data_IF_331697091601
#
_entry.id   IF_331697091601
#
_cell.length_a   1.000
_cell.length_b   1.000
_cell.length_c   1.000
_cell.angle_alpha   90.00
_cell.angle_beta   90.00
_cell.angle_gamma   90.00
#
_symmetry.space_group_name_H-M   'P 1'
#
loop_
_entity.id
_entity.type
_entity.pdbx_description
1 polymer ?
#
# COMPACT_ATOMS: atom_id res chain seq x y z
N UNK A 1 3.61 -4.93 38.81
CA UNK A 1 2.69 -3.92 39.17
C UNK A 1 2.35 -3.00 38.07
N UNK A 2 1.34 -2.86 37.31
CA UNK A 2 0.96 -2.05 36.35
C UNK A 2 -0.08 -0.90 37.15
N UNK A 3 -0.24 0.15 36.71
CA UNK A 3 -1.34 1.27 37.09
C UNK A 3 -2.25 1.16 36.55
N UNK A 4 -3.85 0.78 37.44
CA UNK A 4 -4.96 1.01 37.20
C UNK A 4 -5.56 2.39 36.93
N UNK A 5 -5.63 2.31 35.80
CA UNK A 5 -6.38 3.79 35.08
C UNK A 5 -7.74 3.63 35.72
N UNK A 6 -8.49 4.01 36.66
CA UNK A 6 -9.64 4.76 36.97
C UNK A 6 -10.32 5.40 36.07
N UNK A 7 -11.32 5.23 34.65
CA UNK A 7 -11.97 6.05 34.75
C UNK A 7 -13.46 6.21 34.94
N UNK A 8 -14.04 7.41 35.22
CA UNK A 8 -15.63 7.96 35.99
C UNK A 8 -16.04 8.43 34.97
N UNK A 9 -17.29 7.80 34.66
CA UNK A 9 -17.85 8.16 33.49
C UNK A 9 -19.20 9.00 34.05
N UNK A 10 -19.35 9.96 33.68
CA UNK A 10 -20.34 11.22 34.32
C UNK A 10 -21.86 11.11 33.45
N UNK A 11 -21.94 10.30 32.18
CA UNK A 11 -23.28 10.11 31.26
C UNK A 11 -22.97 8.92 30.16
N UNK A 12 -24.49 8.52 29.68
CA UNK A 12 -24.49 7.38 28.94
C UNK A 12 -23.66 7.89 27.44
N UNK A 13 -23.87 8.90 27.18
CA UNK A 13 -23.12 9.61 26.03
C UNK A 13 -21.34 8.69 25.81
N UNK A 14 -20.67 9.17 26.84
CA UNK A 14 -19.45 8.66 27.18
C UNK A 14 -18.98 7.38 26.69
N UNK A 15 -20.42 6.16 27.16
CA UNK A 15 -20.14 5.08 27.19
C UNK A 15 -19.73 4.73 25.69
N UNK A 16 -20.70 5.47 24.71
CA UNK A 16 -21.08 5.19 23.13
C UNK A 16 -19.41 5.48 22.62
N UNK A 17 -18.96 6.82 23.17
CA UNK A 17 -17.76 7.39 22.42
C UNK A 17 -16.28 6.22 23.05
N UNK A 18 -16.42 5.55 23.88
CA UNK A 18 -15.33 4.44 24.28
C UNK A 18 -15.23 3.27 23.92
N UNK A 19 -16.97 3.07 23.70
CA UNK A 19 -16.63 1.69 22.84
C UNK A 19 -16.78 1.61 21.57
N UNK A 20 -16.69 2.77 20.83
CA UNK A 20 -16.26 2.92 19.53
C UNK A 20 -14.98 3.42 19.22
N UNK A 21 -14.47 3.52 20.09
CA UNK A 21 -12.62 4.07 20.49
C UNK A 21 -12.34 2.34 20.45
N UNK A 22 -13.20 1.31 21.67
CA UNK A 22 -12.53 -0.09 21.76
C UNK A 22 -12.36 -1.33 20.11
N UNK A 23 -13.73 -0.37 19.47
CA UNK A 23 -13.97 -1.79 18.24
C UNK A 23 -12.36 -1.19 17.43
N UNK A 24 -11.60 -0.75 17.98
CA UNK A 24 -10.34 -0.32 16.43
C UNK A 24 -9.31 -0.73 17.32
N UNK A 25 -9.46 -1.48 18.79
CA UNK A 25 -8.19 -2.28 19.25
C UNK A 25 -8.57 -3.79 19.35
N UNK A 26 -6.95 -4.36 19.18
CA UNK A 26 -7.30 -5.97 18.89
C UNK A 26 -8.14 -6.82 19.80
N UNK A 27 -8.17 -8.01 19.33
CA UNK A 27 -8.79 -8.80 20.55
C UNK A 27 -8.38 -9.28 21.89
N UNK A 28 -7.27 -8.70 21.98
CA UNK A 28 -7.16 -8.83 23.63
C UNK A 28 -7.88 -7.90 25.07
N UNK A 29 -7.66 -6.64 23.91
CA UNK A 29 -9.24 -5.58 24.44
C UNK A 29 -10.48 -6.24 24.83
N UNK A 30 -10.52 -6.86 24.44
CA UNK A 30 -12.31 -7.72 23.96
C UNK A 30 -12.05 -8.70 25.32
N UNK A 31 -11.24 -9.55 25.90
CA UNK A 31 -10.88 -10.33 26.42
C UNK A 31 -10.82 -10.11 28.00
N UNK A 32 -10.25 -8.62 28.09
CA UNK A 32 -10.34 -7.90 29.59
C UNK A 32 -11.34 -7.18 29.48
N UNK A 33 -12.68 -6.88 28.82
CA UNK A 33 -13.61 -6.31 28.72
C UNK A 33 -14.57 -7.44 29.40
N UNK A 34 -15.14 -7.90 28.76
CA UNK A 34 -15.52 -9.38 29.57
C UNK A 34 -15.07 -9.85 30.82
N UNK A 35 -14.27 -10.13 31.09
CA UNK A 35 -13.42 -10.47 32.66
C UNK A 35 -14.36 -9.37 33.43
N UNK A 36 -14.03 -8.01 32.72
CA UNK A 36 -14.49 -6.92 33.63
C UNK A 36 -16.09 -6.78 34.11
N UNK A 37 -17.13 -7.18 32.83
CA UNK A 37 -18.51 -7.07 33.25
C UNK A 37 -18.81 -7.96 34.23
N UNK A 38 -18.25 -9.33 34.43
CA UNK A 38 -18.53 -10.37 35.20
C UNK A 38 -18.24 -10.10 37.08
N UNK A 39 -17.18 -8.87 37.77
CA UNK A 39 -16.81 -8.62 38.38
C UNK A 39 -17.90 -7.64 39.07
N UNK A 40 -18.46 -6.72 38.12
CA UNK A 40 -19.54 -5.85 38.65
C UNK A 40 -20.79 -5.85 38.70
N UNK A 41 -21.01 -7.34 38.20
CA UNK A 41 -22.11 -7.41 38.84
C UNK A 41 -22.93 -8.07 40.14
N UNK A 42 -22.97 -7.31 41.05
CA UNK A 42 -23.69 -7.45 42.49
C UNK A 42 -25.13 -8.74 42.32
N UNK A 43 -25.33 -9.28 42.92
CA UNK A 43 -26.43 -10.32 43.13
C UNK A 43 -27.66 -9.56 42.97
N UNK A 44 -28.19 -8.58 42.44
CA UNK A 44 -29.66 -8.30 42.26
C UNK A 44 -30.75 -8.30 41.00
N UNK A 45 -30.33 -9.53 40.57
CA UNK A 45 -31.66 -8.91 39.26
C UNK A 45 -32.09 -10.52 39.14
N UNK A 46 -32.76 -10.72 39.32
CA UNK A 46 -33.82 -11.55 39.36
C UNK A 46 -34.12 -11.64 37.71
N UNK A 47 -33.47 -13.06 37.29
CA UNK A 47 -34.06 -13.16 35.56
C UNK A 47 -33.45 -14.07 35.09
N UNK A 48 -32.11 -13.95 35.11
CA UNK A 48 -31.04 -14.48 34.19
C UNK A 48 -30.12 -15.97 35.37
N UNK A 49 -30.33 -17.15 34.90
CA UNK A 49 -30.27 -18.00 36.12
C UNK A 49 -28.33 -17.96 35.54
N UNK A 50 -27.25 -18.14 36.80
CA UNK A 50 -25.86 -18.60 36.14
C UNK A 50 -25.52 -19.21 35.23
N UNK A 51 -26.12 -20.37 35.31
CA UNK A 51 -26.61 -21.72 33.75
C UNK A 51 -26.43 -21.11 32.62
N UNK A 52 -27.36 -20.33 32.39
CA UNK A 52 -27.41 -19.34 30.97
C UNK A 52 -26.38 -18.23 30.76
N UNK A 53 -25.51 -17.49 31.64
CA UNK A 53 -24.65 -16.84 31.72
C UNK A 53 -23.46 -17.99 30.95
N UNK A 54 -22.88 -18.77 32.10
CA UNK A 54 -22.12 -19.82 31.73
C UNK A 54 -22.31 -20.55 29.77
N UNK A 55 -23.42 -20.63 30.16
CA UNK A 55 -23.43 -21.58 28.54
C UNK A 55 -23.30 -20.62 27.28
N UNK A 56 -23.62 -19.04 27.53
CA UNK A 56 -23.24 -18.18 26.79
C UNK A 56 -21.95 -17.89 26.83
N UNK A 57 -21.23 -17.81 27.46
CA UNK A 57 -19.60 -17.62 27.61
C UNK A 57 -19.26 -19.08 26.90
N UNK A 58 -19.45 -20.33 27.05
CA UNK A 58 -19.37 -21.52 26.66
C UNK A 58 -19.00 -21.55 25.15
N UNK A 59 -20.53 -20.80 24.66
CA UNK A 59 -20.87 -20.71 23.24
C UNK A 59 -20.00 -19.70 22.45
N UNK A 60 -19.58 -18.60 23.25
CA UNK A 60 -18.39 -17.55 22.81
C UNK A 60 -16.94 -18.02 22.86
N UNK A 61 -16.23 -19.04 23.87
CA UNK A 61 -15.35 -19.67 24.04
C UNK A 61 -15.48 -20.63 22.68
N UNK A 62 -16.01 -21.70 22.50
CA UNK A 62 -16.01 -22.35 21.63
C UNK A 62 -16.09 -21.25 19.88
N UNK A 63 -17.00 -20.36 20.07
CA UNK A 63 -16.86 -19.10 18.82
C UNK A 63 -15.22 -18.82 18.13
N UNK A 64 -14.94 -18.68 19.44
CA UNK A 64 -13.32 -18.48 19.11
C UNK A 64 -12.22 -19.31 18.94
N UNK A 65 -12.75 -20.55 19.12
CA UNK A 65 -11.94 -21.86 18.71
C UNK A 65 -12.40 -22.35 17.80
N UNK A 66 -13.08 -21.22 16.67
CA UNK A 66 -12.99 -21.62 15.80
C UNK A 66 -12.46 -20.42 14.27
N UNK A 67 -11.14 -20.31 15.09
CA UNK A 67 -11.00 -19.14 13.70
C UNK A 67 -10.88 -20.05 12.72
N UNK A 68 -12.10 -20.34 11.81
CA UNK A 68 -11.95 -20.25 10.40
C UNK A 68 -12.49 -19.20 9.58
N UNK A 69 -11.15 -18.71 9.77
CA UNK A 69 -11.40 -16.88 9.32
C UNK A 69 -10.29 -16.93 8.01
N UNK A 70 -10.81 -16.69 6.92
CA UNK A 70 -10.54 -16.90 5.47
C UNK A 70 -10.02 -14.99 5.49
N UNK A 71 -8.75 -14.62 6.42
CA UNK A 71 -8.01 -14.12 6.31
C UNK A 71 -6.51 -14.39 6.08
N UNK A 72 -6.01 -13.04 5.24
CA UNK A 72 -4.29 -13.56 5.18
C UNK A 72 -3.65 -13.51 5.96
N UNK A 73 -2.68 -14.54 6.21
CA UNK A 73 -1.87 -14.59 7.39
C UNK A 73 -0.77 -13.15 7.30
N UNK A 74 -0.65 -12.70 8.49
CA UNK A 74 0.01 -11.12 8.61
C UNK A 74 1.90 -12.33 8.77
N UNK A 75 2.44 -11.60 7.84
CA UNK A 75 4.00 -12.46 8.59
C UNK A 75 4.30 -12.24 9.82
N UNK A 76 4.84 -12.92 10.54
CA UNK A 76 5.52 -13.03 12.23
C UNK A 76 6.60 -11.80 11.61
N UNK A 77 7.29 -11.22 12.83
CA UNK A 77 8.75 -10.46 13.43
C UNK A 77 9.58 -11.05 12.87
N UNK A 78 9.32 -12.67 12.88
CA UNK A 78 10.65 -13.52 12.74
C UNK A 78 10.62 -13.72 11.39
N UNK A 79 9.60 -14.15 10.59
CA UNK A 79 9.39 -14.07 9.30
C UNK A 79 10.18 -12.74 8.51
N UNK A 80 9.23 -11.44 8.87
CA UNK A 80 10.20 -9.94 8.35
C UNK A 80 11.35 -9.78 8.92
N UNK A 81 12.13 -9.86 9.52
CA UNK A 81 13.35 -10.34 10.23
C UNK A 81 14.06 -11.10 9.07
N UNK A 82 14.01 -12.67 8.58
CA UNK A 82 14.32 -12.99 7.40
C UNK A 82 14.81 -13.01 6.38
N UNK A 83 12.96 -12.12 5.78
CA UNK A 83 12.94 -11.22 4.56
C UNK A 83 14.09 -10.18 4.30
N UNK A 84 14.34 -9.81 5.38
CA UNK A 84 16.27 -8.58 5.39
C UNK A 84 17.09 -9.43 4.72
N UNK A 85 17.24 -10.45 5.16
CA UNK A 85 18.60 -11.08 5.45
C UNK A 85 18.42 -12.04 4.00
N UNK A 86 17.62 -12.42 3.25
CA UNK A 86 17.51 -13.44 1.61
C UNK A 86 18.75 -12.87 0.58
N UNK A 87 19.55 -13.96 0.84
CA UNK A 87 20.26 -13.28 -0.19
C UNK A 87 20.31 -14.62 -1.50
N UNK A 88 20.05 -15.82 -1.02
CA UNK A 88 19.67 -17.11 -2.23
C UNK A 88 18.02 -17.57 -2.38
N UNK A 89 18.02 -17.28 -3.65
CA UNK A 89 16.58 -17.67 -4.15
C UNK A 89 16.67 -18.69 -4.62
N UNK A 90 15.48 -19.58 -5.04
CA UNK A 90 15.11 -20.68 -5.46
C UNK A 90 14.02 -20.34 -6.26
N UNK A 91 13.77 -20.71 -7.66
CA UNK A 91 12.86 -19.91 -8.37
C UNK A 91 11.79 -21.51 -8.52
N UNK A 92 10.72 -21.58 -8.24
CA UNK A 92 9.29 -22.54 -8.66
C UNK A 92 8.74 -21.91 -9.65
N UNK A 93 8.96 -22.64 -10.79
CA UNK A 93 7.71 -22.24 -12.04
C UNK A 93 6.65 -23.86 -12.17
N UNK A 94 5.44 -23.22 -13.09
CA UNK A 94 4.98 -24.18 -13.32
C UNK A 94 3.58 -23.91 -14.38
N UNK A 95 3.61 -23.59 -15.63
CA UNK A 95 3.09 -23.60 -16.89
C UNK A 95 1.79 -24.55 -17.06
N UNK A 96 1.11 -23.85 -17.19
CA UNK A 96 -0.20 -24.90 -17.49
C UNK A 96 -1.31 -24.26 -18.63
N UNK A 97 -1.70 -25.17 -19.47
CA UNK A 97 -2.44 -25.24 -20.65
C UNK A 97 -3.76 -25.57 -20.61
N UNK A 98 -4.33 -25.44 -21.65
CA UNK A 98 -5.84 -26.12 -21.75
C UNK A 98 -5.33 -27.56 -21.97
N UNK A 99 -4.21 -28.27 -22.67
CA UNK A 99 -3.85 -29.49 -22.78
C UNK A 99 -2.82 -30.14 -22.15
N UNK A 100 -2.57 -29.25 -20.12
CA UNK A 100 -2.22 -30.01 -19.42
C UNK A 100 -0.84 -29.27 -18.91
N UNK A 101 -0.23 -29.40 -18.15
CA UNK A 101 1.15 -28.74 -17.96
C UNK A 101 1.97 -29.23 -19.05
N UNK A 102 2.38 -27.99 -19.16
CA UNK A 102 3.76 -28.03 -20.34
C UNK A 102 5.02 -27.61 -19.98
N UNK A 103 6.12 -27.45 -20.61
CA UNK A 103 7.49 -27.32 -20.01
C UNK A 103 7.89 -25.73 -19.66
N UNK A 104 8.23 -25.68 -18.19
CA UNK A 104 8.23 -23.66 -18.04
C UNK A 104 9.39 -23.58 -18.27
N UNK A 105 11.10 -24.13 -19.03
CA UNK A 105 11.92 -23.68 -18.36
C UNK A 105 12.28 -22.20 -19.44
N UNK A 106 11.76 -21.76 -20.40
CA UNK A 106 11.67 -20.84 -21.17
C UNK A 106 11.69 -18.81 -19.44
N UNK A 107 10.33 -19.81 -18.66
CA UNK A 107 9.85 -19.15 -18.09
C UNK A 107 10.83 -18.67 -16.64
N UNK A 108 11.06 -20.32 -16.44
CA UNK A 108 12.47 -20.37 -15.23
C UNK A 108 13.21 -19.81 -15.86
N UNK A 109 13.68 -19.82 -16.72
CA UNK A 109 15.20 -18.66 -16.89
C UNK A 109 14.94 -17.30 -17.25
N UNK A 110 14.10 -16.74 -17.65
CA UNK A 110 13.47 -15.28 -17.48
C UNK A 110 13.50 -14.80 -16.51
N UNK A 111 13.29 -15.54 -15.22
CA UNK A 111 12.53 -15.17 -13.72
C UNK A 111 13.87 -15.28 -12.73
N UNK A 112 14.70 -16.31 -13.61
CA UNK A 112 16.30 -16.21 -12.79
C UNK A 112 17.38 -15.39 -13.31
N UNK A 113 17.29 -15.05 -14.04
CA UNK A 113 18.31 -13.64 -15.02
C UNK A 113 17.61 -12.49 -14.46
N UNK A 114 16.43 -12.35 -14.13
CA UNK A 114 15.87 -10.77 -13.55
C UNK A 114 16.08 -10.63 -12.16
N UNK A 115 15.66 -11.65 -11.54
CA UNK A 115 16.54 -12.11 -10.41
C UNK A 115 17.69 -11.87 -10.01
N UNK A 116 18.67 -12.69 -10.42
CA UNK A 116 20.01 -12.45 -10.75
C UNK A 116 20.77 -11.09 -11.08
N UNK A 117 20.17 -10.36 -12.12
CA UNK A 117 20.41 -9.16 -12.34
C UNK A 117 20.15 -8.44 -11.01
N UNK A 118 19.65 -8.23 -10.23
CA UNK A 118 19.06 -7.67 -9.54
C UNK A 118 19.61 -7.66 -7.78
N UNK A 119 20.93 -8.91 -8.19
CA UNK A 119 22.42 -9.08 -6.71
C UNK A 119 21.51 -10.59 -6.62
N UNK A 120 20.81 -11.19 -6.34
CA UNK A 120 20.35 -12.49 -5.67
C UNK A 120 21.35 -13.48 -6.33
N UNK A 121 21.67 -14.56 -5.50
CA UNK A 121 21.90 -15.68 -5.70
C UNK A 121 21.39 -16.82 -5.98
N UNK A 122 20.84 -17.07 -7.77
CA UNK A 122 19.76 -17.92 -7.49
C UNK A 122 20.57 -19.67 -7.39
N UNK A 123 19.79 -20.17 -6.64
CA UNK A 123 20.06 -21.87 -6.68
C UNK A 123 19.04 -22.39 -8.02
N UNK A 124 19.72 -23.10 -8.62
CA UNK A 124 18.80 -24.07 -9.61
C UNK A 124 18.58 -25.06 -9.15
N UNK A 125 18.98 -25.53 -7.94
CA UNK A 125 19.06 -27.19 -7.27
C UNK A 125 18.23 -27.16 -6.54
N UNK A 126 16.97 -28.17 -6.20
CA UNK A 126 15.78 -28.54 -5.32
C UNK A 126 16.60 -28.58 -4.04
N UNK A 127 17.81 -29.35 -4.15
CA UNK A 127 18.39 -30.02 -2.98
C UNK A 127 19.10 -29.09 -2.36
N UNK A 128 19.81 -27.84 -2.92
CA UNK A 128 20.84 -26.66 -2.26
C UNK A 128 19.66 -25.66 -1.50
N UNK A 129 19.84 -25.46 -0.28
CA UNK A 129 19.34 -24.79 0.77
C UNK A 129 19.35 -23.28 0.51
N UNK A 130 18.25 -22.66 0.49
CA UNK A 130 17.92 -21.24 0.26
C UNK A 130 17.49 -21.09 0.90
N UNK A 131 17.37 -19.46 0.84
CA UNK A 131 16.17 -18.39 2.34
C UNK A 131 14.60 -18.60 1.77
N UNK A 132 14.58 -18.25 0.49
CA UNK A 132 13.33 -18.38 -0.10
C UNK A 132 13.13 -18.66 -1.18
N UNK A 133 11.75 -19.20 -1.74
CA UNK A 133 11.51 -19.80 -2.84
C UNK A 133 10.11 -18.75 -3.58
N UNK A 134 10.70 -18.41 -4.58
CA UNK A 134 9.63 -17.41 -5.22
C UNK A 134 9.17 -18.09 -6.45
N UNK A 135 7.49 -18.32 -6.50
CA UNK A 135 7.26 -19.67 -7.37
C UNK A 135 6.55 -18.67 -8.61
N UNK A 136 6.09 -19.26 -9.34
CA UNK A 136 6.04 -18.52 -10.43
C UNK A 136 5.08 -19.43 -11.20
N UNK A 137 3.80 -19.28 -11.21
CA UNK A 137 2.21 -20.24 -11.64
C UNK A 137 2.08 -19.08 -13.16
N UNK A 138 2.06 -19.80 -14.40
CA UNK A 138 1.61 -19.48 -15.69
C UNK A 138 0.29 -19.80 -16.03
N UNK A 139 -0.87 -19.15 -16.31
CA UNK A 139 -1.78 -20.19 -16.79
C UNK A 139 -2.51 -19.40 -18.35
N UNK A 140 -2.85 -20.20 -19.24
CA UNK A 140 -3.18 -19.84 -20.59
C UNK A 140 -4.64 -19.49 -20.36
N UNK A 141 -5.64 -20.49 -19.31
CA UNK A 141 -6.60 -19.13 -18.59
C UNK A 141 -6.69 -19.42 -17.04
N UNK A 142 -6.42 -18.38 -16.79
CA UNK A 142 -6.65 -17.87 -14.72
C UNK A 142 -7.79 -19.01 -14.35
N UNK A 143 -7.44 -19.54 -13.63
CA UNK A 143 -8.81 -20.71 -13.35
C UNK A 143 -8.70 -19.90 -11.58
N UNK A 144 -7.79 -19.70 -11.22
CA UNK A 144 -7.94 -18.98 -9.48
C UNK A 144 -8.23 -17.60 -9.44
N UNK A 145 -9.02 -16.91 -9.13
CA UNK A 145 -9.48 -15.66 -8.86
C UNK A 145 -9.11 -15.07 -7.48
N UNK A 146 -8.58 -15.89 -6.65
CA UNK A 146 -8.00 -15.25 -5.23
C UNK A 146 -8.80 -15.81 -4.14
N UNK A 147 -8.40 -15.32 -2.74
CA UNK A 147 -9.07 -15.65 -1.71
C UNK A 147 -10.53 -15.32 -1.77
N UNK A 148 -11.97 -16.16 -1.21
CA UNK A 148 -13.41 -15.75 -1.43
C UNK A 148 -14.22 -14.47 -1.39
N UNK A 149 -15.27 -14.55 -1.86
CA UNK A 149 -15.92 -13.24 -1.92
C UNK A 149 -16.05 -12.50 -0.32
N UNK A 150 -15.34 -12.99 0.74
CA UNK A 150 -15.55 -11.73 2.36
C UNK A 150 -13.99 -11.06 1.72
N UNK A 151 -14.14 -9.95 1.60
CA UNK A 151 -13.28 -9.29 1.45
C UNK A 151 -11.98 -9.13 2.23
N UNK A 152 -10.93 -8.96 1.71
CA UNK A 152 -9.81 -8.95 2.47
C UNK A 152 -8.36 -8.08 1.76
N UNK A 153 -8.59 -8.99 0.79
CA UNK A 153 -7.65 -9.00 -0.63
C UNK A 153 -7.79 -8.17 -1.38
N UNK A 154 -8.90 -7.66 -1.32
CA UNK A 154 -9.73 -7.21 -2.99
C UNK A 154 -9.22 -5.67 -3.33
N UNK A 155 -8.61 -4.73 -1.57
CA UNK A 155 -7.93 -3.62 -1.85
C UNK A 155 -6.64 -3.60 -1.85
N UNK A 156 -5.87 -4.78 -2.28
CA UNK A 156 -4.30 -4.79 -2.25
C UNK A 156 -4.03 -4.30 -3.52
N UNK A 157 -3.09 -3.20 -3.47
CA UNK A 157 -2.65 -2.67 -5.29
C UNK A 157 -2.47 -3.82 -5.69
N UNK A 158 -2.03 -4.96 -5.73
CA UNK A 158 -1.42 -6.62 -6.36
C UNK A 158 -2.34 -7.38 -7.03
N UNK A 159 -3.70 -7.16 -5.54
CA UNK A 159 -5.12 -8.19 -6.04
C UNK A 159 -4.99 -8.40 -7.67
N UNK A 160 -4.93 -10.04 -7.92
CA UNK A 160 -5.03 -10.38 -9.19
C UNK A 160 -6.76 -10.17 -9.40
N UNK A 161 -7.04 -9.92 -10.57
CA UNK A 161 -7.98 -9.52 -11.19
C UNK A 161 -9.52 -10.46 -11.12
N UNK A 162 -10.25 -10.36 -11.28
CA UNK A 162 -11.35 -11.30 -10.84
C UNK A 162 -12.29 -11.50 -11.96
N UNK A 163 -12.04 -10.55 -13.07
CA UNK A 163 -12.80 -10.16 -14.21
C UNK A 163 -11.36 -10.50 -15.08
N UNK A 164 -10.12 -10.66 -15.34
CA UNK A 164 -9.70 -11.53 -16.18
C UNK A 164 -9.40 -13.14 -15.83
N UNK A 165 -9.41 -13.51 -17.68
CA UNK A 165 -9.81 -15.32 -17.21
C UNK A 165 -8.89 -15.28 -18.47
N UNK A 166 -7.85 -14.41 -19.57
CA UNK A 166 -6.87 -15.19 -20.39
C UNK A 166 -5.74 -15.56 -19.72
N UNK A 167 -3.87 -15.58 -19.82
CA UNK A 167 -3.43 -15.97 -19.94
C UNK A 167 -2.44 -14.98 -18.94
N UNK A 168 -1.95 -15.51 -17.59
CA UNK A 168 -1.62 -14.83 -16.56
C UNK A 168 -0.35 -15.77 -15.76
N UNK A 169 0.45 -14.70 -15.55
CA UNK A 169 1.55 -15.53 -14.14
C UNK A 169 1.12 -14.94 -12.75
N UNK A 170 1.19 -15.70 -11.95
CA UNK A 170 0.83 -15.53 -10.38
C UNK A 170 2.28 -16.15 -9.71
N UNK A 171 2.72 -14.67 -9.43
CA UNK A 171 4.17 -14.68 -8.87
C UNK A 171 3.83 -14.82 -7.00
N UNK A 172 4.47 -15.56 -6.17
CA UNK A 172 4.24 -15.68 -4.59
C UNK A 172 5.81 -16.05 -4.27
N UNK A 173 6.01 -16.01 -3.13
CA UNK A 173 7.24 -16.33 -2.36
C UNK A 173 6.82 -17.38 -0.86
N UNK A 174 7.73 -18.46 -0.82
CA UNK A 174 7.36 -18.91 0.60
C UNK A 174 8.33 -19.17 1.16
N UNK A 175 8.98 -19.54 2.78
CA UNK A 175 9.64 -20.03 3.46
C UNK A 175 9.81 -21.51 2.85
N UNK A 176 11.17 -22.34 2.59
CA UNK A 176 11.31 -23.42 2.20
C UNK A 176 10.94 -24.60 2.86
N UNK A 177 11.09 -23.97 4.46
CA UNK A 177 10.88 -24.76 5.96
C UNK A 177 9.23 -24.63 5.94
N UNK A 178 8.63 -23.69 5.19
CA UNK A 178 6.74 -24.08 5.25
C UNK A 178 6.30 -23.50 4.42
N UNK A 179 6.10 -24.43 2.95
CA UNK A 179 5.59 -24.61 1.75
C UNK A 179 4.61 -24.65 1.65
N UNK A 180 3.60 -24.90 2.65
CA UNK A 180 2.05 -24.79 2.52
C UNK A 180 1.59 -23.50 3.43
N UNK A 181 2.55 -22.28 3.60
CA UNK A 181 2.46 -21.12 4.18
C UNK A 181 3.03 -19.62 2.93
N UNK A 182 2.04 -19.80 2.28
CA UNK A 182 2.94 -18.97 0.99
C UNK A 182 2.27 -17.19 1.82
N UNK A 183 3.45 -16.01 1.62
CA UNK A 183 3.03 -15.04 1.84
C UNK A 183 1.90 -14.66 1.28
N UNK A 184 0.92 -13.65 1.97
CA UNK A 184 0.03 -12.84 1.50
C UNK A 184 0.54 -11.94 -0.15
N UNK A 185 1.81 -11.58 -0.47
CA UNK A 185 2.03 -10.78 -0.96
C UNK A 185 2.06 -11.74 -2.29
N UNK A 186 1.48 -11.25 -3.75
CA UNK A 186 1.16 -11.11 -5.11
C UNK A 186 1.70 -10.14 -5.71
N UNK A 187 2.06 -10.72 -7.39
CA UNK A 187 1.83 -9.84 -8.36
C UNK A 187 1.37 -10.75 -9.34
N UNK A 188 0.46 -10.25 -9.97
CA UNK A 188 -0.39 -10.82 -11.85
C UNK A 188 0.30 -10.27 -12.85
N UNK A 189 1.00 -10.80 -13.57
CA UNK A 189 1.49 -10.81 -14.86
C UNK A 189 0.58 -10.83 -15.41
N UNK A 190 0.31 -10.28 -16.47
CA UNK A 190 -0.89 -10.48 -17.92
C UNK A 190 -0.50 -10.32 -19.09
N UNK A 191 -0.72 -11.30 -20.03
CA UNK A 191 -0.49 -10.76 -21.60
C UNK A 191 -1.78 -9.50 -22.03
N UNK A 192 -1.18 -8.61 -23.30
CA UNK A 192 -2.06 -7.61 -24.22
C UNK A 192 -3.37 -8.77 -24.42
N UNK A 193 -3.86 -9.82 -24.20
CA UNK A 193 -4.69 -10.31 -24.91
C UNK A 193 -5.54 -11.27 -24.02
N UNK A 194 -6.97 -11.17 -23.78
CA UNK A 194 -7.48 -11.76 -23.18
C UNK A 194 -7.91 -13.62 -23.35
N UNK A 195 -7.87 -13.58 -24.62
CA UNK A 195 -7.83 -14.65 -25.93
C UNK A 195 -7.26 -15.45 -26.86
N UNK A 196 -6.19 -16.39 -25.80
CA UNK A 196 -5.07 -16.83 -26.57
C UNK A 196 -5.30 -17.48 -28.14
N UNK A 197 -6.55 -18.62 -27.82
CA UNK A 197 -6.92 -18.65 -28.98
C UNK A 197 -7.10 -17.74 -30.32
N UNK A 198 -7.89 -16.66 -29.94
CA UNK A 198 -8.06 -15.32 -31.04
C UNK A 198 -7.12 -15.15 -31.40
N UNK A 199 -6.20 -15.15 -30.32
CA UNK A 199 -4.90 -14.40 -30.59
C UNK A 199 -3.75 -15.20 -31.39
N UNK A 200 -3.93 -16.22 -31.21
CA UNK A 200 -3.00 -17.24 -31.82
C UNK A 200 -2.80 -17.32 -33.29
N UNK A 201 -4.49 -17.48 -33.43
CA UNK A 201 -4.69 -17.73 -35.10
C UNK A 201 -4.49 -16.34 -36.37
N UNK A 202 -4.92 -15.13 -35.07
CA UNK A 202 -4.04 -14.05 -35.63
C UNK A 202 -3.02 -13.51 -36.16
N UNK A 203 -1.88 -14.44 -35.55
CA UNK A 203 -0.99 -14.61 -35.81
C UNK A 203 -0.53 -15.69 -36.48
N UNK A 204 -1.79 -16.36 -37.11
CA UNK A 204 -1.32 -18.03 -37.52
C UNK A 204 -0.44 -19.22 -36.46
N UNK A 205 -0.45 -19.13 -35.50
CA UNK A 205 0.48 -20.09 -34.46
C UNK A 205 -0.86 -21.28 -34.29
N UNK A 206 -1.25 -22.22 -34.60
CA UNK A 206 -1.86 -23.40 -34.10
C UNK A 206 -1.69 -23.70 -32.60
N UNK A 207 -0.89 -23.35 -31.98
CA UNK A 207 -0.65 -23.72 -30.61
C UNK A 207 -0.94 -22.81 -29.80
N UNK A 208 -2.23 -22.27 -29.18
CA UNK A 208 -2.23 -20.73 -28.28
C UNK A 208 -1.87 -21.41 -26.80
N UNK A 209 -1.68 -22.36 -26.53
CA UNK A 209 -1.21 -22.75 -25.18
C UNK A 209 0.60 -22.26 -24.99
N UNK A 210 1.30 -23.18 -26.36
CA UNK A 210 2.29 -22.07 -26.41
C UNK A 210 2.33 -20.43 -26.86
N UNK A 211 1.30 -20.16 -27.61
CA UNK A 211 1.74 -18.99 -28.23
C UNK A 211 1.57 -17.76 -26.75
N UNK A 212 0.72 -18.11 -25.90
CA UNK A 212 0.59 -17.89 -24.49
C UNK A 212 1.52 -17.75 -23.38
N UNK A 213 1.89 -19.18 -23.32
CA UNK A 213 3.63 -18.79 -22.52
C UNK A 213 4.56 -18.48 -22.97
N UNK A 214 4.65 -18.15 -24.54
CA UNK A 214 5.64 -17.24 -25.27
C UNK A 214 5.70 -15.74 -24.44
N UNK A 215 4.35 -15.18 -24.82
CA UNK A 215 3.68 -13.92 -24.25
C UNK A 215 4.19 -13.97 -23.01
N UNK A 216 3.64 -14.67 -22.27
CA UNK A 216 3.68 -14.77 -20.64
C UNK A 216 5.23 -14.06 -20.29
N UNK A 217 6.30 -15.16 -20.76
CA UNK A 217 7.54 -14.90 -20.46
C UNK A 217 8.33 -13.60 -21.36
N UNK A 218 8.02 -13.12 -22.46
CA UNK A 218 7.77 -11.42 -22.75
C UNK A 218 7.77 -10.63 -21.55
N UNK A 219 6.25 -10.65 -20.99
CA UNK A 219 5.89 -9.97 -20.22
C UNK A 219 6.36 -9.93 -18.85
N UNK A 220 7.01 -10.83 -18.40
CA UNK A 220 7.69 -11.01 -17.28
C UNK A 220 9.58 -10.60 -17.74
N UNK A 221 9.51 -10.68 -18.74
CA UNK A 221 10.74 -9.64 -19.09
C UNK A 221 10.92 -8.25 -18.73
N UNK A 222 9.79 -7.47 -18.92
CA UNK A 222 9.36 -6.24 -18.60
C UNK A 222 8.79 -5.98 -17.33
N UNK A 223 8.25 -6.82 -17.01
CA UNK A 223 7.19 -6.61 -15.46
C UNK A 223 8.77 -6.62 -14.31
N UNK A 224 8.14 -5.11 -13.45
CA UNK A 224 9.19 -5.01 -12.18
C UNK A 224 8.99 -5.21 -11.57
N UNK A 225 8.59 -7.01 -11.55
CA UNK A 225 8.39 -7.80 -9.74
C UNK A 225 9.68 -8.03 -9.47
N UNK A 226 11.14 -8.14 -9.78
CA UNK A 226 11.83 -8.30 -9.16
C UNK A 226 12.37 -6.82 -7.98
N UNK A 227 12.16 -5.67 -8.30
CA UNK A 227 11.95 -4.49 -7.83
C UNK A 227 10.93 -4.32 -6.99
N UNK A 228 9.86 -5.04 -7.20
CA UNK A 228 8.65 -5.14 -6.17
C UNK A 228 8.98 -6.24 -4.85
N UNK A 229 9.87 -7.27 -5.08
CA UNK A 229 10.49 -8.59 -4.03
C UNK A 229 11.19 -7.84 -3.49
N UNK A 230 12.10 -6.89 -4.02
CA UNK A 230 13.41 -6.57 -3.19
C UNK A 230 12.76 -5.05 -2.55
N UNK A 231 11.72 -4.54 -2.88
CA UNK A 231 11.07 -3.79 -2.10
C UNK A 231 9.97 -4.26 -0.60
N UNK A 232 9.30 -5.09 -1.01
CA UNK A 232 8.78 -5.94 -0.05
C UNK A 232 9.65 -6.94 1.12
N UNK A 233 10.93 -7.18 0.40
CA UNK A 233 11.63 -7.72 1.67
C UNK A 233 12.96 -6.52 2.24
N UNK A 234 12.63 -5.21 1.92
CA UNK A 234 13.15 -4.15 2.42
C UNK A 234 14.20 -4.00 2.16
N UNK A 235 14.65 -4.47 0.78
CA UNK A 235 16.78 -4.43 0.65
C UNK A 235 16.82 -3.24 -0.53
N UNK A 236 17.09 -2.08 0.49
CA UNK A 236 17.38 -0.63 -0.06
C UNK A 236 18.31 -0.97 -0.63
N UNK A 237 20.07 -1.60 -0.53
CA UNK A 237 20.86 -1.80 -1.02
C UNK A 237 20.84 -1.85 -2.44
N UNK A 238 20.15 -3.05 -2.92
CA UNK A 238 19.38 -3.69 -4.36
C UNK A 238 18.90 -2.90 -4.91
N UNK A 239 17.61 -2.12 -4.07
CA UNK A 239 16.84 -0.93 -4.84
C UNK A 239 18.02 0.36 -5.08
N UNK A 240 19.10 0.73 -4.77
CA UNK A 240 20.07 1.63 -4.78
C UNK A 240 20.87 1.23 -5.97
N UNK A 241 21.43 -0.18 -5.98
CA UNK A 241 22.24 -0.32 -7.28
C UNK A 241 21.23 -0.57 -8.47
N UNK A 242 19.94 -0.68 -8.20
CA UNK A 242 19.40 -1.13 -9.46
C UNK A 242 19.28 0.50 -10.10
N UNK A 243 18.60 1.83 -9.29
CA UNK A 243 18.72 2.97 -9.78
C UNK A 243 19.77 3.39 -10.51
N UNK A 244 20.93 2.89 -9.72
CA UNK A 244 22.31 3.67 -10.37
C UNK A 244 23.01 2.70 -11.64
N UNK A 245 22.08 1.75 -12.14
CA UNK A 245 22.82 0.81 -13.69
C UNK A 245 22.44 1.87 -14.62
N UNK A 246 23.30 1.61 -15.73
CA UNK A 246 23.54 2.47 -16.92
C UNK A 246 22.48 2.08 -17.55
N UNK A 247 21.83 2.90 -18.25
CA UNK A 247 20.81 2.98 -19.40
C UNK A 247 19.32 2.79 -18.41
N UNK A 248 19.16 2.92 -17.22
CA UNK A 248 17.95 2.78 -16.63
C UNK A 248 17.18 3.59 -17.28
N UNK A 249 15.61 3.10 -17.70
CA UNK A 249 15.10 4.01 -18.19
C UNK A 249 13.92 4.88 -17.15
N UNK A 250 13.82 6.02 -17.55
CA UNK A 250 13.34 7.23 -16.50
C UNK A 250 12.27 6.58 -15.67
N UNK A 251 11.00 5.62 -16.36
CA UNK A 251 9.70 5.13 -15.36
C UNK A 251 10.14 4.54 -14.94
N UNK A 252 11.65 3.28 -14.86
CA UNK A 252 12.02 2.97 -13.70
C UNK A 252 12.77 3.36 -12.77
N UNK A 253 13.50 3.99 -12.98
CA UNK A 253 14.02 5.36 -11.61
C UNK A 253 13.11 5.94 -10.81
N UNK A 254 12.01 6.42 -11.70
CA UNK A 254 10.61 6.59 -10.91
C UNK A 254 10.28 6.01 -10.24
N UNK A 255 9.83 4.57 -10.71
CA UNK A 255 9.74 3.19 -9.68
C UNK A 255 10.64 2.80 -8.88
N UNK A 256 11.51 2.87 -8.63
CA UNK A 256 12.78 2.64 -7.49
C UNK A 256 12.86 3.47 -6.68
N UNK A 257 12.31 5.20 -6.92
CA UNK A 257 12.51 5.89 -6.01
C UNK A 257 10.75 6.08 -5.14
N UNK A 258 10.06 5.94 -5.82
CA UNK A 258 8.89 5.23 -5.46
C UNK A 258 8.87 4.18 -4.37
N UNK A 259 9.52 2.90 -4.61
CA UNK A 259 9.93 2.00 -3.72
C UNK A 259 10.53 1.95 -2.38
N UNK A 260 11.49 3.40 -2.60
CA UNK A 260 12.24 3.41 -1.93
C UNK A 260 11.66 4.78 -0.69
N UNK A 261 10.43 5.27 -1.25
CA UNK A 261 9.78 5.95 -0.26
C UNK A 261 9.03 5.20 0.18
N UNK A 262 8.28 4.01 0.47
CA UNK A 262 7.99 2.90 1.12
C UNK A 262 8.29 2.40 2.46
N UNK A 263 9.48 2.66 1.90
CA UNK A 263 10.74 1.45 3.14
C UNK A 263 11.23 2.74 3.89
N UNK A 264 10.94 2.52 5.42
CA UNK A 264 11.71 3.72 6.49
C UNK A 264 13.28 2.90 6.93
N UNK A 265 14.38 3.98 6.09
CA UNK A 265 15.52 3.60 5.73
C UNK A 265 16.12 5.01 5.56
N UNK A 266 17.12 5.11 6.41
CA UNK A 266 18.06 6.85 6.26
C UNK A 266 18.90 6.70 5.05
N UNK A 267 18.90 5.28 4.13
CA UNK A 267 20.02 5.70 3.38
C UNK A 267 19.24 5.62 1.82
N UNK A 268 17.86 4.87 1.83
CA UNK A 268 16.44 5.60 1.20
C UNK A 268 16.51 7.07 1.15
N UNK A 269 16.44 7.72 2.33
CA UNK A 269 16.12 8.97 2.53
C UNK A 269 17.08 10.03 1.75
N UNK A 270 18.32 9.51 2.21
CA UNK A 270 19.50 9.99 1.37
C UNK A 270 19.56 9.95 0.09
N UNK A 271 19.02 8.79 -0.62
CA UNK A 271 19.27 8.69 -1.82
C UNK A 271 18.19 9.51 -2.58
N UNK A 272 16.83 9.85 -1.71
CA UNK A 272 15.84 10.60 -2.62
C UNK A 272 16.17 12.34 -2.36
N UNK A 273 16.66 12.57 -1.10
CA UNK A 273 17.93 13.47 -1.25
C UNK A 273 18.42 14.00 -2.81
N UNK A 274 19.45 12.91 -2.67
CA UNK A 274 20.52 13.75 -3.78
C UNK A 274 19.39 13.33 -5.23
N UNK A 275 18.37 12.65 -5.42
CA UNK A 275 17.45 12.72 -6.48
C UNK A 275 17.08 13.64 -6.59
N UNK A 276 16.39 14.56 -5.75
CA UNK A 276 16.03 15.99 -5.91
C UNK A 276 16.45 16.79 -6.70
N UNK A 277 17.93 16.83 -6.80
CA UNK A 277 18.82 17.38 -7.48
C UNK A 277 19.47 17.43 -9.60
N UNK A 278 18.00 15.85 -9.39
CA UNK A 278 17.66 15.51 -10.95
C UNK A 278 16.26 15.92 -11.40
N UNK A 279 16.48 17.17 -12.52
CA UNK A 279 15.54 17.75 -12.32
C UNK A 279 14.44 16.72 -13.22
N UNK A 280 14.44 15.65 -13.75
CA UNK A 280 13.51 14.67 -14.49
C UNK A 280 12.91 13.93 -12.88
N UNK A 281 13.84 13.95 -12.01
CA UNK A 281 13.41 12.77 -11.21
C UNK A 281 13.10 13.62 -9.49
N UNK A 282 13.46 14.60 -9.74
CA UNK A 282 12.58 15.62 -8.41
C UNK A 282 11.34 15.66 -7.96
N UNK A 283 10.39 15.24 -8.69
CA UNK A 283 9.13 15.58 -8.80
C UNK A 283 8.56 14.64 -7.82
N UNK A 284 9.04 13.22 -8.28
CA UNK A 284 8.99 11.93 -7.83
C UNK A 284 9.67 11.68 -6.57
N UNK A 285 11.35 12.63 -6.74
CA UNK A 285 12.27 12.29 -5.10
C UNK A 285 11.12 12.93 -3.99
N UNK A 286 10.53 14.18 -4.11
CA UNK A 286 10.16 14.75 -3.56
C UNK A 286 8.50 14.18 -2.86
N UNK A 287 7.69 13.43 -3.79
CA UNK A 287 6.64 12.97 -3.29
C UNK A 287 7.27 11.47 -2.36
N UNK A 288 7.91 10.70 -2.85
CA UNK A 288 8.49 9.75 -1.96
C UNK A 288 9.11 10.28 -0.83
N UNK A 289 10.14 10.97 -0.71
CA UNK A 289 10.41 12.04 0.46
C UNK A 289 9.57 12.29 1.44
N UNK A 290 7.91 12.68 1.06
CA UNK A 290 6.96 12.56 1.96
C UNK A 290 7.05 11.40 3.34
N UNK A 291 7.12 10.25 2.10
CA UNK A 291 6.77 8.96 3.47
C UNK A 291 7.81 8.56 4.09
N UNK A 292 8.93 9.15 4.31
CA UNK A 292 10.00 9.27 5.22
C UNK A 292 9.20 10.13 6.77
N UNK A 293 8.25 10.62 6.18
CA UNK A 293 7.80 11.56 7.92
C UNK A 293 8.61 12.45 8.14
N UNK A 294 8.74 12.91 9.41
CA UNK A 294 9.39 14.22 9.80
C UNK A 294 10.32 14.42 9.24
N UNK A 295 11.39 13.89 8.98
CA UNK A 295 12.31 13.66 8.54
C UNK A 295 12.75 14.33 7.23
N UNK A 296 11.96 14.39 6.47
CA UNK A 296 11.89 14.65 5.06
C UNK A 296 11.35 16.18 5.23
N UNK A 297 10.70 16.99 6.26
CA UNK A 297 10.20 17.98 6.29
C UNK A 297 11.11 19.08 5.60
N UNK A 298 12.13 19.08 6.61
CA UNK A 298 13.14 20.39 6.07
C UNK A 298 13.37 20.22 4.66
N UNK A 299 14.59 19.29 3.97
CA UNK A 299 14.69 18.59 2.64
C UNK A 299 13.77 19.38 1.67
N UNK A 300 12.49 18.91 2.25
CA UNK A 300 10.69 19.53 1.34
C UNK A 300 10.56 21.00 1.26
N UNK A 301 10.94 21.64 2.88
CA UNK A 301 10.48 23.12 2.63
C UNK A 301 11.61 23.81 2.20
N UNK A 302 13.01 23.30 2.22
CA UNK A 302 13.87 24.37 1.43
C UNK A 302 14.04 23.73 -0.16
N UNK A 303 13.46 22.63 -0.88
CA UNK A 303 13.15 22.58 -2.01
C UNK A 303 12.00 23.78 -2.21
N UNK A 304 11.16 23.99 -1.88
CA UNK A 304 9.95 24.98 -2.31
C UNK A 304 10.48 26.04 -2.01
N UNK A 305 11.41 26.61 -1.57
CA UNK A 305 12.30 28.04 -1.05
C UNK A 305 12.66 28.02 -1.96
N UNK A 306 13.55 27.68 -2.91
CA UNK A 306 14.50 27.38 -3.54
C UNK A 306 14.05 27.67 -5.50
N UNK A 307 12.55 26.74 -5.46
CA UNK A 307 12.66 26.17 -6.90
C UNK A 307 11.72 27.41 -7.57
N UNK A 308 11.97 27.70 -8.64
CA UNK A 308 10.57 28.44 -9.19
C UNK A 308 9.86 27.23 -10.42
N UNK A 309 10.36 26.07 -10.30
CA UNK A 309 9.73 25.25 -10.91
C UNK A 309 8.23 24.89 -10.50
N UNK A 310 7.05 24.64 -10.97
CA UNK A 310 5.44 24.54 -10.47
C UNK A 310 5.33 23.04 -10.23
N UNK A 311 6.10 22.28 -11.26
CA UNK A 311 5.63 21.08 -11.01
C UNK A 311 6.69 20.66 -9.89
N UNK A 312 7.79 21.28 -9.34
CA UNK A 312 8.83 20.89 -8.14
C UNK A 312 7.99 21.63 -6.88
N UNK A 313 7.43 22.49 -6.95
CA UNK A 313 6.55 23.32 -6.11
C UNK A 313 5.38 22.24 -5.51
N UNK A 314 4.64 22.10 -6.86
CA UNK A 314 3.64 20.88 -6.50
C UNK A 314 3.78 19.80 -5.71
N UNK A 315 4.82 19.40 -6.25
CA UNK A 315 5.33 18.25 -5.59
C UNK A 315 6.25 17.73 -4.36
N UNK A 316 6.59 19.23 -3.64
CA UNK A 316 6.99 19.22 -2.33
C UNK A 316 5.78 19.19 -1.72
N UNK A 317 5.05 20.45 -1.66
CA UNK A 317 3.57 20.37 -1.42
C UNK A 317 2.90 19.14 -1.21
N UNK A 318 3.02 18.13 -2.03
CA UNK A 318 2.05 17.09 -1.97
C UNK A 318 2.95 16.00 -0.71
N UNK A 319 4.46 16.52 -1.03
CA UNK A 319 4.91 15.33 -0.17
C UNK A 319 4.73 16.32 1.43
N UNK A 320 4.65 17.32 1.57
CA UNK A 320 4.79 17.75 2.61
C UNK A 320 3.04 17.30 3.50
N UNK A 321 2.37 17.89 2.51
CA UNK A 321 0.57 16.67 2.34
C UNK A 321 0.68 15.65 2.72
N UNK A 322 1.54 14.61 2.49
CA UNK A 322 1.45 13.20 2.93
C UNK A 322 2.51 13.12 4.61
N UNK A 323 3.26 13.65 4.52
CA UNK A 323 3.67 13.90 6.32
C UNK A 323 2.90 14.77 7.18
N UNK A 324 2.04 15.57 6.86
CA UNK A 324 0.54 16.33 7.61
C UNK A 324 -0.50 15.33 7.74
N UNK A 325 -0.72 14.05 6.96
CA UNK A 325 -1.83 12.94 7.35
C UNK A 325 -1.42 12.31 8.65
N UNK A 326 -0.31 12.30 8.59
CA UNK A 326 0.53 11.39 9.92
C UNK A 326 1.63 12.08 11.22
N UNK A 327 1.85 13.22 10.66
CA UNK A 327 2.49 13.82 11.68
C UNK A 327 1.95 15.50 11.88
N UNK A 328 1.62 16.10 13.23
CA UNK A 328 0.69 17.47 13.43
C UNK A 328 2.28 17.91 13.61
N UNK A 329 2.98 19.00 12.71
CA UNK A 329 3.93 19.96 12.73
C UNK A 329 3.25 21.32 12.80
N UNK A 330 2.96 22.20 13.45
CA UNK A 330 2.60 23.55 13.40
C UNK A 330 3.23 24.33 12.42
N UNK A 331 4.79 23.87 12.26
CA UNK A 331 5.11 24.51 10.72
C UNK A 331 4.95 24.40 9.65
N UNK A 332 4.01 23.46 8.99
CA UNK A 332 3.35 22.47 8.12
C UNK A 332 2.31 23.68 7.54
N UNK A 333 1.46 24.12 8.53
CA UNK A 333 0.87 25.28 8.32
C UNK A 333 1.01 26.40 7.98
N UNK A 334 2.44 27.06 8.44
CA UNK A 334 2.44 28.66 7.91
C UNK A 334 3.56 28.22 6.47
N UNK A 335 4.23 26.98 6.67
CA UNK A 335 4.84 26.54 5.09
C UNK A 335 4.04 26.49 3.97
N UNK A 336 2.56 25.52 3.97
CA UNK A 336 1.78 25.47 3.07
C UNK A 336 0.64 27.02 2.94
N UNK A 337 0.88 27.78 3.90
CA UNK A 337 -0.18 29.18 3.81
C UNK A 337 0.93 30.12 3.55
N UNK A 338 1.90 29.98 3.55
CA UNK A 338 2.83 31.18 3.00
C UNK A 338 3.08 30.99 1.46
N UNK A 339 2.74 29.30 1.01
CA UNK A 339 2.88 28.95 -0.45
C UNK A 339 2.16 29.57 -1.62
N UNK A 340 0.48 29.71 -0.41
CA UNK A 340 -0.67 30.46 -1.11
C UNK A 340 -0.81 31.92 -0.97
N UNK A 341 0.49 32.42 -0.50
CA UNK A 341 0.67 34.19 -0.34
C UNK A 341 1.29 34.81 -1.43
N UNK A 342 2.40 33.74 -1.90
CA UNK A 342 3.29 34.50 -2.90
C UNK A 342 3.07 34.14 -4.42
N UNK A 343 2.51 35.32 -4.76
CA UNK A 343 1.84 35.66 -6.32
C UNK A 343 2.16 35.96 -7.28
N UNK A 344 2.04 35.68 -8.62
CA UNK A 344 0.66 34.46 -8.83
C UNK A 344 1.22 32.85 -8.99
N UNK A 345 0.79 32.08 -7.82
CA UNK A 345 1.13 31.19 -7.27
C UNK A 345 0.11 30.18 -8.40
N UNK A 346 0.67 29.61 -9.69
CA UNK A 346 -0.22 28.71 -10.32
C UNK A 346 -1.48 27.78 -9.84
N UNK A 347 -2.60 27.62 -10.26
CA UNK A 347 -3.81 27.09 -10.02
C UNK A 347 -3.32 25.36 -9.25
N UNK A 348 -2.61 24.84 -10.40
CA UNK A 348 -1.85 23.37 -9.98
C UNK A 348 -1.46 23.35 -8.53
N UNK A 349 -1.00 24.37 -8.33
CA UNK A 349 -0.05 24.39 -6.73
C UNK A 349 -1.03 24.94 -5.94
N UNK A 350 -1.61 25.56 -6.19
CA UNK A 350 -2.96 26.46 -5.04
C UNK A 350 -3.67 25.00 -4.96
N UNK A 351 -4.07 24.25 -5.53
CA UNK A 351 -4.92 23.12 -5.57
C UNK A 351 -4.39 21.95 -4.65
N UNK A 352 -2.73 21.92 -4.92
CA UNK A 352 -1.95 20.96 -4.36
C UNK A 352 -2.07 21.28 -2.58
N UNK A 353 -1.79 22.55 -2.39
CA UNK A 353 -1.84 23.35 -1.20
C UNK A 353 -3.48 22.99 -0.27
N UNK A 354 -3.98 23.61 -0.52
CA UNK A 354 -5.58 23.06 -0.29
C UNK A 354 -5.88 21.70 0.04
N UNK A 355 -5.14 20.71 -0.91
CA UNK A 355 -5.39 19.29 -0.41
C UNK A 355 -4.37 19.26 0.91
N UNK A 356 -3.17 19.57 0.68
CA UNK A 356 -2.31 19.64 1.58
C UNK A 356 -2.64 20.36 3.24
N UNK A 357 -3.57 20.79 3.07
CA UNK A 357 -4.15 21.56 3.97
C UNK A 357 -5.30 20.87 4.75
N UNK A 358 -5.91 20.13 3.97
CA UNK A 358 -6.98 19.38 4.37
C UNK A 358 -6.70 18.16 4.79
N UNK A 359 -5.48 17.61 4.48
CA UNK A 359 -4.69 16.29 4.75
C UNK A 359 -4.01 16.50 6.57
N UNK A 360 -3.59 18.07 6.63
CA UNK A 360 -3.09 18.31 7.84
C UNK A 360 -3.67 18.29 8.89
N UNK A 361 -5.42 18.91 8.27
CA UNK A 361 -6.15 19.05 9.65
C UNK A 361 -6.03 19.89 10.46
N UNK A 362 -5.27 20.64 10.55
CA UNK A 362 -5.19 21.98 10.99
C UNK A 362 -6.43 23.28 11.18
N UNK A 363 -7.25 23.39 12.07
CA UNK A 363 -8.22 24.39 12.12
C UNK A 363 -7.76 25.41 11.68
N UNK A 364 -6.70 26.29 11.90
CA UNK A 364 -6.70 27.86 11.28
C UNK A 364 -6.31 27.64 10.08
N UNK A 365 -6.73 26.28 8.91
CA UNK A 365 -6.58 26.64 7.53
C UNK A 365 -7.92 27.08 7.10
N UNK A 366 -9.44 26.80 7.89
CA UNK A 366 -10.65 27.17 8.10
C UNK A 366 -11.34 28.49 7.05
N UNK A 367 -10.24 29.40 7.69
CA UNK A 367 -10.88 30.94 7.09
C UNK A 367 -9.83 30.93 6.45
N UNK A 368 -8.91 30.48 6.30
CA UNK A 368 -7.86 30.82 4.71
C UNK A 368 -8.79 30.12 3.50
N UNK A 369 -9.24 28.61 3.56
CA UNK A 369 -9.59 27.78 3.12
C UNK A 369 -10.89 28.45 2.50
N UNK A 370 -12.20 28.87 3.47
CA UNK A 370 -13.73 29.43 3.03
C UNK A 370 -13.20 30.96 2.29
N UNK A 371 -12.14 31.52 2.46
CA UNK A 371 -11.99 32.83 1.86
C UNK A 371 -11.79 32.36 0.27
N UNK A 372 -10.63 31.47 0.10
CA UNK A 372 -10.48 30.89 -0.95
C UNK A 372 -11.73 30.10 -2.07
N UNK A 373 -12.47 29.59 -1.24
CA UNK A 373 -13.58 29.09 -1.78
C UNK A 373 -14.57 29.87 -2.31
N UNK A 374 -14.38 30.97 -1.58
CA UNK A 374 -15.91 31.89 -1.91
C UNK A 374 -15.40 32.33 -3.19
N UNK A 375 -13.66 32.91 -2.81
CA UNK A 375 -13.27 33.62 -4.72
C UNK A 375 -13.56 32.98 -5.71
N UNK A 376 -13.12 31.41 -5.78
CA UNK A 376 -13.45 30.29 -6.73
C UNK A 376 -14.77 29.97 -6.96
N UNK A 377 -15.85 30.18 -5.91
CA UNK A 377 -17.27 30.24 -6.35
C UNK A 377 -17.42 31.43 -7.37
N UNK A 378 -17.16 32.31 -6.61
CA UNK A 378 -17.38 33.65 -7.37
C UNK A 378 -16.99 34.30 -8.70
N UNK A 379 -15.56 33.07 -9.43
CA UNK A 379 -15.13 33.62 -10.64
C UNK A 379 -15.90 32.38 -11.72
N UNK A 380 -16.49 32.86 -13.06
CA UNK A 380 -17.05 32.58 -13.74
C UNK A 380 -16.75 31.63 -14.58
N UNK A 381 -15.65 31.19 -14.52
CA UNK A 381 -14.80 30.22 -15.60
C UNK A 381 -15.16 28.92 -14.71
N UNK A 382 -15.12 28.09 -16.07
CA UNK A 382 -15.83 26.76 -15.96
C UNK A 382 -14.27 25.55 -16.24
N UNK A 383 -13.21 26.14 -16.40
CA UNK A 383 -12.14 25.11 -17.23
C UNK A 383 -11.88 24.43 -15.60
N UNK A 384 -11.39 23.47 -16.13
CA UNK A 384 -11.18 21.93 -15.52
C UNK A 384 -10.48 22.30 -14.08
N UNK A 385 -9.23 23.09 -14.50
CA UNK A 385 -8.53 23.23 -12.71
C UNK A 385 -9.32 24.31 -11.82
N UNK A 386 -10.30 24.98 -12.84
CA UNK A 386 -10.97 25.66 -11.64
C UNK A 386 -12.63 25.11 -11.11
N UNK A 387 -12.50 23.80 -11.82
CA UNK A 387 -13.63 22.68 -11.51
C UNK A 387 -12.53 21.60 -10.02
N UNK A 388 -11.75 21.32 -10.07
CA UNK A 388 -10.74 20.59 -9.16
C UNK A 388 -10.31 21.66 -7.90
N UNK A 389 -10.49 22.82 -8.33
CA UNK A 389 -10.17 23.63 -7.38
C UNK A 389 -10.90 23.81 -6.04
N UNK A 390 -12.42 23.70 -6.53
CA UNK A 390 -13.71 23.98 -6.11
C UNK A 390 -14.02 22.57 -5.29
N UNK A 391 -13.58 21.85 -6.26
CA UNK A 391 -13.43 20.28 -5.46
C UNK A 391 -12.89 19.65 -4.26
N UNK A 392 -11.64 20.38 -4.77
CA UNK A 392 -10.46 20.00 -3.14
C UNK A 392 -10.81 21.34 -2.10
N UNK A 393 -11.28 22.36 -2.82
CA UNK A 393 -11.68 23.36 -1.18
C UNK A 393 -12.73 22.51 -0.66
N UNK A 394 -14.01 22.30 -1.29
CA UNK A 394 -14.94 21.44 -0.76
C UNK A 394 -14.71 19.93 -0.08
N UNK A 395 -13.54 19.49 -0.47
CA UNK A 395 -13.24 18.24 0.24
C UNK A 395 -12.38 18.62 1.74
N UNK A 396 -11.81 19.68 1.33
CA UNK A 396 -10.47 19.54 2.46
C UNK A 396 -11.85 20.65 3.32
N UNK A 397 -12.10 21.67 3.02
CA UNK A 397 -13.42 22.17 3.88
C UNK A 397 -14.10 20.41 4.82
N UNK A 398 -14.33 20.05 4.54
CA UNK A 398 -14.94 18.96 4.54
C UNK A 398 -14.60 17.99 6.41
N UNK A 399 -13.43 18.13 5.39
CA UNK A 399 -12.01 17.34 6.53
C UNK A 399 -11.95 17.85 7.86
N UNK A 400 -11.74 18.88 7.46
CA UNK A 400 -11.97 20.02 8.37
C UNK A 400 -13.48 20.42 9.63
N UNK A 401 -14.52 20.57 8.88
CA UNK A 401 -15.58 21.03 9.44
C UNK A 401 -16.70 20.07 9.31
N UNK A 402 -16.55 18.65 9.90
CA UNK A 402 -17.56 17.76 9.70
C UNK A 402 -19.23 17.86 10.28
N UNK A 403 -19.11 18.66 11.46
CA UNK A 403 -20.24 19.12 11.93
C UNK A 403 -21.44 20.06 10.55
N UNK A 404 -21.35 20.70 9.79
CA UNK A 404 -21.81 21.42 9.00
C UNK A 404 -22.78 21.10 8.43
N UNK A 405 -22.81 19.81 8.26
CA UNK A 405 -23.29 19.15 7.24
C UNK A 405 -24.40 17.63 7.91
N UNK A 406 -24.39 17.43 9.12
CA UNK A 406 -25.79 16.75 9.75
C UNK A 406 -26.98 17.76 9.95
N UNK A 407 -26.80 18.78 9.30
CA UNK A 407 -28.39 19.64 9.60
C UNK A 407 -28.80 20.00 8.63
N UNK A 408 -29.03 18.92 7.52
CA UNK A 408 -29.33 18.77 5.97
C UNK A 408 -30.53 17.49 6.47
#
# INVERSE_FOLDING_TARGET
>A
MFPLFIFRFRSRYDVRRFIRRLALCGSDSMVRLVVFISRRFSPDTRGIGMRNVLLIAGVLLSLSALDTHARQRPLSPEEKSALQKIQIVSIDTLALTERGAVESSDIRRVVTDRIRDLGYTVSTDKQQPSDIVVKVKCEERKTWLGPTRLGGDADSLHAPSRVWKGPACQITYYFPESPDSPSPWRREVRTPFADAMRAAQEHHVSDSGAYAMQALAQELRQDPFPLLLAAEWRHVHRLIAALNRPNIPPARQRLVLQLLGDIPDPQALATLEKALKVPELAPTAAIALGQHGAAAIRPLVTLLEHTDSSALKKAAVAGLGIIGTHHEDPMLFEVLKNTLQHSPTPIDVTIEVVNALGKLGDERAISLLQELNRRAWTDPSRSPEMQRLREALSWSLWQLIPEAHTAE
#
